data_IF_208919741531
#
_entry.id   IF_208919741531
#
_cell.length_a   1.000
_cell.length_b   1.000
_cell.length_c   1.000
_cell.angle_alpha   90.00
_cell.angle_beta   90.00
_cell.angle_gamma   90.00
#
_symmetry.space_group_name_H-M   'P 1'
#
loop_
_entity.id
_entity.type
_entity.pdbx_description
1 polymer ?
#
# COMPACT_ATOMS: atom_id res chain seq x y z
N UNK A 1 54.29 -53.17 -15.29
CA UNK A 1 53.18 -53.73 -13.92
C UNK A 1 53.35 -53.21 -12.70
N UNK A 2 52.49 -52.09 -12.58
CA UNK A 2 52.48 -51.64 -11.06
C UNK A 2 51.66 -50.14 -11.21
N UNK A 3 50.93 -49.88 -12.22
CA UNK A 3 49.83 -48.61 -12.39
C UNK A 3 48.46 -49.01 -12.19
N UNK A 4 48.42 -48.51 -10.83
CA UNK A 4 46.72 -48.22 -10.73
C UNK A 4 45.89 -47.36 -11.17
N UNK A 5 45.32 -47.57 -12.47
CA UNK A 5 44.17 -46.52 -12.40
C UNK A 5 43.23 -45.55 -11.57
N UNK A 6 43.57 -44.50 -10.96
CA UNK A 6 42.66 -44.01 -10.04
C UNK A 6 41.93 -43.16 -10.78
N UNK A 7 40.69 -43.32 -10.79
CA UNK A 7 39.55 -42.82 -11.17
C UNK A 7 39.17 -41.46 -10.70
N UNK A 8 39.45 -40.29 -11.13
CA UNK A 8 38.97 -38.84 -9.71
C UNK A 8 38.07 -39.43 -9.75
N UNK A 9 36.75 -39.42 -8.63
CA UNK A 9 35.17 -38.99 -8.20
C UNK A 9 35.54 -37.83 -8.65
N UNK A 10 34.43 -37.23 -9.44
CA UNK A 10 33.84 -35.60 -9.47
C UNK A 10 33.33 -35.64 -8.01
N UNK A 11 33.56 -35.98 -7.29
CA UNK A 11 32.73 -35.77 -5.83
C UNK A 11 32.40 -34.18 -6.24
N UNK A 12 31.24 -33.18 -6.48
CA UNK A 12 30.82 -32.50 -6.24
C UNK A 12 29.99 -32.31 -4.78
N UNK A 13 30.83 -31.04 -4.00
CA UNK A 13 29.85 -30.95 -2.55
C UNK A 13 28.70 -30.23 -2.74
N UNK A 14 27.37 -30.99 -2.87
CA UNK A 14 26.93 -30.95 -3.03
C UNK A 14 25.70 -30.07 -1.65
N UNK A 15 26.19 -30.72 -0.46
CA UNK A 15 26.06 -30.07 0.98
C UNK A 15 26.01 -28.66 1.34
N UNK A 16 27.42 -27.72 0.31
CA UNK A 16 27.71 -26.62 0.57
C UNK A 16 26.87 -25.55 -0.23
N UNK A 17 26.29 -26.03 -1.50
CA UNK A 17 25.22 -25.54 -2.37
C UNK A 17 24.24 -24.24 -1.50
N UNK A 18 23.46 -24.84 -0.93
CA UNK A 18 22.74 -24.23 -0.15
C UNK A 18 23.22 -22.89 0.65
N UNK A 19 24.17 -23.45 1.51
CA UNK A 19 24.96 -21.96 2.24
C UNK A 19 25.62 -21.18 0.65
N UNK A 20 26.30 -21.29 -0.41
CA UNK A 20 26.58 -20.72 -1.68
C UNK A 20 25.80 -20.04 -2.55
N UNK A 21 24.50 -20.84 -2.62
CA UNK A 21 22.97 -19.95 -3.17
C UNK A 21 22.31 -19.31 -2.18
N UNK A 22 22.13 -19.18 -0.82
CA UNK A 22 21.96 -18.24 0.14
C UNK A 22 23.09 -16.89 0.31
N UNK A 23 24.28 -16.78 0.03
CA UNK A 23 25.04 -15.65 -0.08
C UNK A 23 24.96 -15.23 -1.23
N UNK A 24 24.53 -15.86 -2.07
CA UNK A 24 24.53 -15.05 -3.83
C UNK A 24 23.15 -14.47 -3.43
N UNK A 25 22.50 -14.82 -3.42
CA UNK A 25 20.79 -14.13 -3.23
C UNK A 25 20.92 -13.11 -1.76
N UNK A 26 21.35 -13.00 -0.78
CA UNK A 26 22.00 -12.26 -0.03
C UNK A 26 22.48 -10.82 -0.61
N UNK A 27 23.52 -11.04 -1.23
CA UNK A 27 23.98 -10.22 -1.88
C UNK A 27 23.28 -9.41 -2.97
N UNK A 28 22.40 -10.27 -3.82
CA UNK A 28 21.36 -9.50 -4.95
C UNK A 28 20.17 -8.92 -4.17
N UNK A 29 19.93 -9.65 -3.46
CA UNK A 29 18.84 -8.64 -2.67
C UNK A 29 19.27 -7.58 -1.89
N UNK A 30 20.62 -7.49 -1.48
CA UNK A 30 21.24 -6.01 -0.93
C UNK A 30 21.20 -5.30 -2.01
N UNK A 31 21.09 -5.46 -3.38
CA UNK A 31 21.71 -4.16 -4.74
C UNK A 31 20.36 -4.24 -4.97
N UNK A 32 19.15 -4.83 -4.86
CA UNK A 32 18.11 -4.54 -5.57
C UNK A 32 17.35 -4.04 -4.45
N UNK A 33 17.59 -3.90 -3.00
CA UNK A 33 16.70 -3.06 -2.22
C UNK A 33 15.18 -3.69 -1.50
N UNK A 34 15.38 -5.26 -1.68
CA UNK A 34 14.84 -6.27 -1.29
C UNK A 34 15.32 -6.99 -0.18
N UNK A 35 14.18 -7.97 0.55
CA UNK A 35 14.94 -8.89 1.27
C UNK A 35 15.46 -9.97 0.58
N UNK A 36 16.11 -11.38 0.98
CA UNK A 36 16.36 -12.44 0.22
C UNK A 36 15.70 -13.30 0.44
N UNK A 37 14.35 -13.34 1.05
CA UNK A 37 13.38 -14.43 0.95
C UNK A 37 12.29 -13.69 -0.16
N UNK A 38 12.20 -12.43 -0.60
CA UNK A 38 11.40 -12.23 -1.35
C UNK A 38 11.83 -12.06 -2.99
N UNK A 39 13.52 -12.35 -2.57
CA UNK A 39 14.21 -12.59 -3.92
C UNK A 39 14.24 -14.25 -4.16
N UNK A 40 13.84 -15.04 -3.16
CA UNK A 40 14.35 -16.36 -3.48
C UNK A 40 12.36 -17.01 -3.51
N UNK A 41 11.98 -16.20 -2.51
CA UNK A 41 10.43 -16.74 -2.52
C UNK A 41 10.59 -17.88 -1.44
N UNK A 42 11.82 -18.07 -0.52
CA UNK A 42 11.92 -18.84 0.23
C UNK A 42 11.77 -18.48 1.80
N UNK A 43 10.48 -18.88 2.40
CA UNK A 43 10.02 -18.20 3.83
C UNK A 43 9.80 -19.34 4.76
N UNK A 44 10.88 -20.51 4.50
CA UNK A 44 10.96 -21.67 5.30
C UNK A 44 11.48 -20.91 7.24
N UNK A 45 12.53 -20.03 6.84
CA UNK A 45 13.15 -19.72 8.28
C UNK A 45 12.95 -18.21 8.33
N UNK A 46 11.15 -18.04 8.11
CA UNK A 46 10.71 -16.71 8.77
C UNK A 46 9.69 -16.24 9.99
N UNK A 47 9.97 -16.07 10.61
CA UNK A 47 8.65 -15.44 11.77
C UNK A 47 8.31 -14.17 11.30
N UNK A 48 6.66 -14.12 12.38
CA UNK A 48 6.07 -12.64 11.64
C UNK A 48 6.85 -11.62 11.68
N UNK A 49 7.33 -11.29 12.36
CA UNK A 49 8.03 -10.05 12.92
C UNK A 49 8.89 -9.69 11.84
N UNK A 50 10.08 -11.12 11.54
CA UNK A 50 11.17 -10.79 10.50
C UNK A 50 10.26 -10.60 8.80
N UNK A 51 9.29 -11.42 9.29
CA UNK A 51 8.97 -11.51 7.14
C UNK A 51 7.98 -10.15 7.64
N UNK A 52 7.15 -9.55 8.36
CA UNK A 52 7.04 -7.91 8.20
C UNK A 52 8.31 -7.28 7.96
N UNK A 53 9.12 -6.95 9.05
CA UNK A 53 10.35 -6.26 8.38
C UNK A 53 11.10 -6.85 7.10
N UNK A 54 10.91 -7.81 6.50
CA UNK A 54 11.31 -7.98 4.77
C UNK A 54 10.18 -6.93 3.65
N UNK A 55 9.13 -7.42 4.34
CA UNK A 55 7.97 -6.49 3.46
C UNK A 55 7.60 -5.22 3.61
N UNK A 56 8.17 -4.55 4.87
CA UNK A 56 8.11 -2.88 5.07
C UNK A 56 9.69 -2.21 4.49
N UNK A 57 10.50 -3.01 4.22
CA UNK A 57 11.73 -2.65 3.75
C UNK A 57 11.67 -2.78 2.05
N UNK A 58 10.98 -3.47 1.74
CA UNK A 58 11.00 -3.79 0.47
C UNK A 58 9.61 -2.81 -0.41
N UNK A 59 8.43 -2.56 0.81
CA UNK A 59 7.87 -1.70 0.30
C UNK A 59 8.22 0.01 0.32
N UNK A 60 9.28 0.23 0.80
CA UNK A 60 9.92 1.49 1.01
C UNK A 60 10.76 1.80 -0.29
N UNK A 61 11.27 0.70 -0.71
CA UNK A 61 12.19 1.10 -1.90
C UNK A 61 11.55 1.16 -3.19
N UNK A 62 10.20 0.29 -2.94
CA UNK A 62 9.33 -0.26 -4.22
C UNK A 62 8.23 1.48 -4.56
N UNK A 63 8.05 1.74 -3.28
CA UNK A 63 7.35 3.18 -3.28
C UNK A 63 8.06 4.36 -3.96
N UNK A 64 9.54 4.43 -3.25
CA UNK A 64 9.91 5.43 -3.84
C UNK A 64 10.54 5.34 -4.80
N UNK A 65 10.30 4.05 -5.52
CA UNK A 65 10.74 3.92 -7.24
C UNK A 65 9.22 4.33 -7.67
N UNK A 66 8.21 3.76 -7.78
CA UNK A 66 7.04 4.31 -8.01
C UNK A 66 6.65 5.90 -8.01
N UNK A 67 6.93 6.42 -6.80
CA UNK A 67 6.25 7.67 -6.67
C UNK A 67 8.06 9.09 -7.35
N UNK A 68 9.05 8.15 -7.42
CA UNK A 68 10.46 8.43 -8.66
C UNK A 68 9.51 8.35 -10.04
N UNK A 69 8.77 7.58 -10.53
CA UNK A 69 8.65 7.41 -11.87
C UNK A 69 7.16 8.48 -12.35
N UNK A 70 6.14 8.21 -11.40
CA UNK A 70 5.06 8.93 -11.15
C UNK A 70 5.41 10.56 -11.12
N UNK A 71 6.41 10.69 -10.76
CA UNK A 71 6.43 12.39 -10.46
C UNK A 71 7.53 12.83 -11.63
N UNK A 72 8.31 11.88 -12.25
CA UNK A 72 9.20 12.39 -13.57
C UNK A 72 8.48 11.68 -15.02
N UNK A 73 7.48 10.76 -15.04
CA UNK A 73 6.62 10.48 -16.27
C UNK A 73 5.13 10.95 -16.12
N UNK A 74 4.74 10.38 -15.12
CA UNK A 74 3.32 10.88 -15.45
C UNK A 74 2.95 12.04 -14.88
N UNK A 75 3.09 12.88 -13.84
CA UNK A 75 3.05 14.17 -13.29
C UNK A 75 3.34 15.40 -15.04
N UNK A 76 4.31 15.20 -15.39
CA UNK A 76 4.52 15.73 -15.96
C UNK A 76 3.27 15.92 -17.52
N UNK A 77 3.12 14.81 -18.22
CA UNK A 77 1.99 14.12 -19.23
C UNK A 77 0.76 14.63 -18.17
N UNK A 78 0.06 14.66 -17.37
CA UNK A 78 -1.05 15.44 -16.83
C UNK A 78 -0.73 16.83 -17.16
N UNK A 79 0.36 17.77 -16.58
CA UNK A 79 0.22 18.84 -16.35
C UNK A 79 0.62 18.96 -17.99
N UNK A 80 0.89 18.63 -18.89
CA UNK A 80 0.93 19.35 -20.68
C UNK A 80 -0.39 19.19 -20.90
N UNK A 81 -1.58 17.94 -20.64
CA UNK A 81 -2.98 18.03 -20.63
C UNK A 81 -3.85 19.48 -20.04
N UNK A 82 -3.38 19.29 -18.97
CA UNK A 82 -3.77 20.26 -18.44
C UNK A 82 -3.47 21.57 -18.58
N UNK A 83 -2.36 22.08 -18.88
CA UNK A 83 -1.90 23.26 -19.91
C UNK A 83 -3.01 23.77 -21.14
N UNK A 84 -3.24 22.50 -21.94
CA UNK A 84 -4.10 22.46 -23.37
C UNK A 84 -5.51 22.40 -22.74
N UNK A 85 -6.08 22.11 -21.88
CA UNK A 85 -7.54 22.15 -21.19
C UNK A 85 -7.76 23.79 -21.01
N UNK A 86 -7.05 24.41 -19.76
CA UNK A 86 -7.17 25.54 -19.88
C UNK A 86 -7.03 26.31 -20.70
N UNK A 87 -5.98 26.17 -21.71
CA UNK A 87 -5.62 27.20 -23.11
C UNK A 87 -7.23 27.15 -24.04
N UNK A 88 -7.88 25.65 -24.65
CA UNK A 88 -8.88 25.71 -24.99
C UNK A 88 -10.02 25.90 -24.77
N UNK A 89 -10.43 25.18 -23.43
CA UNK A 89 -11.75 25.35 -22.73
C UNK A 89 -11.82 26.40 -21.70
N UNK A 90 -11.38 27.11 -21.21
CA UNK A 90 -10.96 28.18 -20.31
C UNK A 90 -11.81 27.39 -19.50
N UNK A 91 -11.56 26.89 -18.59
CA UNK A 91 -11.91 26.66 -17.43
C UNK A 91 -11.88 27.54 -16.42
N UNK A 92 -13.14 27.55 -15.48
CA UNK A 92 -13.28 28.41 -14.33
C UNK A 92 -11.91 27.81 -13.16
N UNK A 93 -11.53 29.32 -12.76
CA UNK A 93 -10.29 29.05 -11.57
C UNK A 93 -11.01 29.35 -10.12
N UNK A 94 -10.44 28.86 -9.91
CA UNK A 94 -11.17 29.44 -8.04
C UNK A 94 -10.88 30.58 -7.69
N UNK A 95 -11.54 31.53 -7.17
CA UNK A 95 -11.85 32.46 -6.34
C UNK A 95 -10.67 33.16 -5.71
N UNK A 96 -9.45 34.14 -5.98
CA UNK A 96 -8.83 35.00 -5.34
C UNK A 96 -7.31 33.72 -5.57
N UNK A 97 -7.29 32.99 -7.08
CA UNK A 97 -6.40 31.92 -6.78
C UNK A 97 -5.60 32.79 -8.53
N UNK A 98 -4.33 32.83 -7.97
CA UNK A 98 -3.44 33.23 -8.99
C UNK A 98 -3.29 32.49 -10.67
N UNK A 99 -3.23 33.14 -11.45
CA UNK A 99 -3.23 32.52 -12.84
C UNK A 99 -2.64 31.24 -13.12
N UNK A 100 -2.96 30.46 -13.80
CA UNK A 100 -2.87 29.27 -14.06
C UNK A 100 -1.57 29.30 -14.90
N UNK A 101 -0.50 29.69 -15.31
CA UNK A 101 0.54 29.83 -15.50
C UNK A 101 1.37 30.24 -14.47
N UNK A 102 1.34 30.78 -13.58
CA UNK A 102 2.24 31.44 -12.64
C UNK A 102 1.92 29.95 -11.31
N UNK A 103 0.81 29.16 -11.36
CA UNK A 103 1.00 28.73 -10.34
C UNK A 103 0.58 26.82 -11.09
N UNK A 104 0.98 26.42 -12.32
CA UNK A 104 0.90 25.19 -12.84
C UNK A 104 1.07 24.02 -12.39
N UNK A 105 2.24 23.99 -11.25
CA UNK A 105 2.46 22.79 -10.73
C UNK A 105 1.85 22.77 -9.52
N UNK A 106 0.86 23.63 -9.15
CA UNK A 106 -0.05 23.58 -7.46
C UNK A 106 -1.30 23.39 -8.23
N UNK A 107 -1.67 23.34 -9.48
CA UNK A 107 -2.89 23.22 -10.10
C UNK A 107 -2.79 22.15 -10.50
N UNK A 108 -1.59 20.98 -11.06
CA UNK A 108 -1.57 19.71 -11.65
C UNK A 108 -1.12 19.13 -10.35
N UNK A 109 -1.21 19.36 -9.49
CA UNK A 109 -0.70 18.44 -8.44
C UNK A 109 -1.19 17.66 -8.08
N UNK A 110 -1.31 16.07 -8.27
CA UNK A 110 -1.96 14.91 -7.83
C UNK A 110 -1.11 13.87 -7.19
N UNK A 111 -2.15 13.01 -6.37
CA UNK A 111 -1.48 11.86 -5.97
C UNK A 111 -2.13 10.74 -6.50
N UNK A 112 -0.85 9.83 -6.87
CA UNK A 112 -0.14 9.14 -8.06
C UNK A 112 -0.68 7.46 -6.67
N UNK A 113 -2.08 6.70 -6.82
CA UNK A 113 -2.04 5.93 -5.84
C UNK A 113 -1.28 4.71 -6.61
N UNK A 114 -1.21 3.76 -6.01
CA UNK A 114 -0.68 2.69 -6.29
C UNK A 114 -1.08 1.63 -5.26
N UNK A 115 -0.73 -0.23 -5.75
CA UNK A 115 -1.14 -0.75 -5.00
C UNK A 115 -0.90 -0.49 -3.37
N UNK A 116 -1.71 -1.27 -2.73
CA UNK A 116 -1.68 -0.92 -0.97
C UNK A 116 -0.67 -1.86 -0.96
N UNK A 117 0.31 -1.51 0.45
CA UNK A 117 0.86 -2.06 1.17
C UNK A 117 0.64 -3.72 1.49
N UNK A 118 -0.91 -3.94 1.85
CA UNK A 118 -0.92 -4.91 2.05
C UNK A 118 -1.00 -5.40 3.56
N UNK A 119 -1.59 -6.19 4.46
CA UNK A 119 -1.32 -6.31 6.28
C UNK A 119 -1.02 -7.69 6.32
N UNK A 120 -0.06 -8.52 7.03
CA UNK A 120 0.42 -9.54 7.35
C UNK A 120 -0.88 -9.97 8.81
N UNK A 121 -0.74 -9.31 9.46
CA UNK A 121 -1.97 -9.21 10.87
C UNK A 121 -2.72 -8.27 10.81
N UNK A 122 -3.82 -8.79 9.76
CA UNK A 122 -5.31 -7.89 9.52
C UNK A 122 -6.14 -7.13 10.49
N UNK A 123 -5.94 -7.92 11.86
CA UNK A 123 -6.17 -7.36 13.02
C UNK A 123 -5.38 -6.46 13.55
N UNK A 124 -4.45 -7.12 14.21
CA UNK A 124 -3.26 -5.75 15.09
C UNK A 124 -2.95 -4.76 14.28
N UNK A 125 -2.55 -5.14 13.30
CA UNK A 125 -2.25 -4.07 12.03
C UNK A 125 -3.60 -2.67 11.97
N UNK A 126 -4.92 -3.23 11.47
CA UNK A 126 -5.62 -2.54 11.11
C UNK A 126 -6.22 -1.62 13.09
N UNK A 127 -6.43 -2.43 13.83
CA UNK A 127 -6.36 -1.45 14.69
C UNK A 127 -5.22 -0.69 15.56
N UNK A 128 -4.05 -0.82 15.01
CA UNK A 128 -2.70 0.01 14.97
C UNK A 128 -3.57 1.44 14.04
N UNK A 129 -3.69 1.05 12.96
CA UNK A 129 -3.78 2.07 11.59
C UNK A 129 -5.18 2.91 12.45
N UNK A 130 -6.35 2.42 13.63
CA UNK A 130 -7.22 3.04 14.19
C UNK A 130 -6.63 3.96 14.67
N UNK A 131 -6.05 3.26 16.12
CA UNK A 131 -5.15 3.98 16.65
C UNK A 131 -4.23 5.14 16.46
N UNK A 132 -4.13 5.09 15.33
CA UNK A 132 -3.00 6.04 14.51
C UNK A 132 -3.92 7.39 14.28
N UNK A 133 -4.93 7.25 13.35
CA UNK A 133 -5.68 8.41 13.10
C UNK A 133 -6.32 8.64 14.71
N UNK A 134 -7.15 7.79 15.62
CA UNK A 134 -7.45 8.94 16.72
C UNK A 134 -6.91 9.41 17.56
N UNK A 135 -5.47 8.89 17.69
CA UNK A 135 -4.18 9.64 17.70
C UNK A 135 -3.84 11.47 17.57
N UNK A 136 -4.43 10.83 16.11
CA UNK A 136 -3.96 12.46 15.01
C UNK A 136 -2.40 11.87 14.32
N UNK A 137 -2.00 10.95 14.18
CA UNK A 137 -0.41 10.74 13.86
C UNK A 137 -0.91 10.22 12.14
N UNK A 138 -2.02 10.08 11.91
CA UNK A 138 -2.33 9.59 10.05
C UNK A 138 -3.77 9.93 9.87
N UNK A 139 -4.31 10.09 8.65
CA UNK A 139 -5.19 10.12 8.10
C UNK A 139 -6.44 9.01 7.67
N UNK A 140 -7.16 9.36 7.11
CA UNK A 140 -8.36 8.14 6.33
C UNK A 140 -7.53 8.20 4.78
N UNK A 141 -7.49 9.08 4.35
CA UNK A 141 -6.27 9.18 2.68
C UNK A 141 -5.51 8.67 3.04
N UNK A 142 -4.48 8.65 3.97
CA UNK A 142 -3.11 8.22 4.56
C UNK A 142 -3.06 6.61 4.35
N UNK A 143 -4.00 6.10 5.77
CA UNK A 143 -4.67 4.98 5.72
C UNK A 143 -4.85 3.95 4.80
N UNK A 144 -5.86 4.42 4.12
CA UNK A 144 -6.55 4.13 2.54
C UNK A 144 -5.91 3.88 1.72
N UNK A 145 -4.47 5.02 1.06
CA UNK A 145 -3.62 4.68 0.21
C UNK A 145 -2.74 3.50 -0.02
N UNK A 146 -2.53 3.46 1.58
CA UNK A 146 -0.89 3.12 2.01
C UNK A 146 -1.29 1.78 2.08
N UNK A 147 -2.05 1.49 3.12
CA UNK A 147 -2.62 0.28 2.79
C UNK A 147 -3.34 -1.05 1.80
N UNK A 148 -4.52 -0.26 1.32
CA UNK A 148 -5.18 -0.94 0.13
C UNK A 148 -5.11 -0.17 -1.55
N UNK A 149 -4.50 1.01 -1.27
CA UNK A 149 -4.04 1.71 -2.66
C UNK A 149 -5.57 2.38 -3.23
N UNK A 150 -6.60 2.54 -2.64
CA UNK A 150 -7.68 3.36 -2.93
C UNK A 150 -7.96 4.35 -2.51
N UNK A 151 -8.79 5.00 -3.00
CA UNK A 151 -9.13 6.65 -2.77
C UNK A 151 -10.68 6.95 -1.34
N UNK A 152 -10.19 7.40 -0.62
CA UNK A 152 -10.84 7.55 0.46
C UNK A 152 -12.26 7.48 0.27
N UNK A 153 -12.46 8.81 -0.50
CA UNK A 153 -13.90 9.64 -1.02
C UNK A 153 -14.66 8.62 -1.59
N UNK A 154 -13.83 7.96 -2.52
CA UNK A 154 -14.93 6.80 -3.41
C UNK A 154 -15.19 5.77 -2.49
N UNK A 155 -14.60 5.09 -1.33
CA UNK A 155 -14.83 4.43 0.02
C UNK A 155 -16.63 4.81 0.75
N UNK A 156 -15.88 6.25 1.24
CA UNK A 156 -17.21 7.06 1.73
C UNK A 156 -18.19 6.97 0.91
N UNK A 157 -18.21 7.65 -0.70
CA UNK A 157 -19.00 7.41 -1.48
C UNK A 157 -19.92 6.16 -1.71
N UNK A 158 -19.26 4.90 -1.61
CA UNK A 158 -19.92 3.55 -1.57
C UNK A 158 -20.16 3.53 -0.24
N UNK A 159 -19.87 3.59 0.83
CA UNK A 159 -20.50 3.87 2.33
C UNK A 159 -21.71 4.46 2.28
N UNK A 160 -21.83 5.64 1.53
CA UNK A 160 -23.48 6.65 1.60
C UNK A 160 -24.41 5.67 1.12
N UNK A 161 -23.94 5.36 -0.51
CA UNK A 161 -24.53 4.39 -0.98
C UNK A 161 -25.09 2.79 -0.56
N UNK A 162 -23.98 2.14 0.17
CA UNK A 162 -24.41 1.39 0.76
C UNK A 162 -25.59 1.32 2.20
N UNK A 163 -25.72 2.33 2.87
CA UNK A 163 -26.45 2.98 4.12
C UNK A 163 -27.60 2.94 3.14
N UNK A 164 -28.07 3.91 2.36
CA UNK A 164 -29.04 4.07 1.67
C UNK A 164 -29.80 2.75 1.06
N UNK A 165 -28.61 2.21 0.29
CA UNK A 165 -29.39 0.55 -0.09
C UNK A 165 -29.85 -0.43 1.44
N UNK A 166 -29.37 0.21 2.29
CA UNK A 166 -29.69 -0.87 3.57
C UNK A 166 -31.62 -0.15 3.98
N UNK A 167 -30.98 1.29 3.82
CA UNK A 167 -32.58 2.37 4.10
C UNK A 167 -33.55 2.07 2.98
N UNK A 168 -33.58 1.75 1.84
CA UNK A 168 -34.55 1.52 1.27
C UNK A 168 -35.08 0.03 0.84
N UNK A 169 -34.51 -1.31 1.49
CA UNK A 169 -34.54 -2.55 1.66
C UNK A 169 -34.98 -2.71 2.84
N UNK A 170 -35.22 -1.83 3.83
CA UNK A 170 -35.92 -2.09 4.76
C UNK A 170 -34.81 -2.80 6.40
N UNK A 171 -33.08 -3.16 5.86
CA UNK A 171 -32.54 -3.77 6.69
C UNK A 171 -32.02 -2.98 7.50
N UNK A 172 -31.72 -3.54 8.74
CA UNK A 172 -31.01 -2.57 9.85
C UNK A 172 -29.92 -2.29 9.20
N UNK A 173 -29.29 -0.70 9.61
CA UNK A 173 -28.12 -0.11 9.26
C UNK A 173 -27.18 -0.90 10.23
N UNK A 174 -26.15 -1.21 9.21
CA UNK A 174 -24.69 -2.07 9.98
C UNK A 174 -24.29 -0.62 11.27
N UNK A 175 -23.41 -1.13 12.02
CA UNK A 175 -22.94 -0.37 12.88
C UNK A 175 -21.97 0.33 12.50
N UNK A 176 -21.30 0.27 11.51
CA UNK A 176 -20.18 1.11 11.28
C UNK A 176 -20.81 2.22 10.17
N UNK A 177 -21.65 1.97 9.60
CA UNK A 177 -23.21 3.06 8.97
C UNK A 177 -24.01 3.66 9.97
N UNK A 178 -23.86 3.54 10.89
CA UNK A 178 -24.27 4.65 11.75
C UNK A 178 -23.91 4.35 13.32
N UNK A 179 -22.63 4.99 13.71
CA UNK A 179 -22.91 5.38 15.30
C UNK A 179 -23.64 5.77 16.09
N UNK A 180 -24.95 5.76 16.26
CA UNK A 180 -25.74 6.03 17.56
C UNK A 180 -24.99 5.82 18.98
N UNK A 181 -24.37 7.00 19.33
CA UNK A 181 -24.05 7.26 20.44
C UNK A 181 -24.89 6.40 21.95
N UNK A 182 -24.56 5.78 22.91
CA UNK A 182 -25.18 4.48 23.72
C UNK A 182 -26.09 5.61 24.51
N UNK A 183 -26.52 6.61 24.19
CA UNK A 183 -27.55 7.20 24.86
C UNK A 183 -29.13 7.15 24.40
N UNK A 184 -28.80 6.57 22.69
CA UNK A 184 -29.79 6.50 21.54
C UNK A 184 -30.75 5.55 22.02
N UNK A 185 -30.21 4.20 22.44
CA UNK A 185 -30.32 2.63 22.06
C UNK A 185 -31.69 2.28 23.05
N UNK A 186 -32.74 2.25 22.46
CA UNK A 186 -33.61 1.66 23.50
C UNK A 186 -33.70 0.58 24.80
N UNK A 187 -33.96 1.58 25.63
CA UNK A 187 -33.18 0.94 27.05
C UNK A 187 -34.50 -0.16 27.05
N UNK A 188 -33.60 -1.39 27.31
CA UNK A 188 -34.52 -3.14 27.27
C UNK A 188 -35.27 -2.45 28.22
N UNK A 189 -36.21 -3.05 28.36
CA UNK A 189 -37.24 -3.41 29.52
C UNK A 189 -36.96 -4.21 30.44
N UNK A 190 -36.49 -4.15 31.49
CA UNK A 190 -36.32 -5.31 32.29
C UNK A 190 -37.86 -5.70 32.37
N UNK A 191 -38.10 -6.93 32.76
CA UNK A 191 -39.51 -8.00 32.54
C UNK A 191 -39.05 -8.17 33.82
N UNK A 192 -40.14 -7.55 34.83
CA UNK A 192 -39.99 -7.92 35.83
C UNK A 192 -41.13 -9.25 36.12
#
# INVERSE_FOLDING_TARGET
PGEKINTVSASRPAGNFKDFESAVLRNIASGAGLSPQQVSNDWSDVNYSSARGAMLEAWKTLKRRRDDFATGFATPIRLAWLEECMEVDNLPMPRNAPEFIDARQAYARASWLGPGRGWIDPVAEKQGAILGMDAGLSTLEEECAENEGGDWIEKVDQRAEEVQAFKDRGLPIPDWGGYLPPEQAPRKQDKS
#
